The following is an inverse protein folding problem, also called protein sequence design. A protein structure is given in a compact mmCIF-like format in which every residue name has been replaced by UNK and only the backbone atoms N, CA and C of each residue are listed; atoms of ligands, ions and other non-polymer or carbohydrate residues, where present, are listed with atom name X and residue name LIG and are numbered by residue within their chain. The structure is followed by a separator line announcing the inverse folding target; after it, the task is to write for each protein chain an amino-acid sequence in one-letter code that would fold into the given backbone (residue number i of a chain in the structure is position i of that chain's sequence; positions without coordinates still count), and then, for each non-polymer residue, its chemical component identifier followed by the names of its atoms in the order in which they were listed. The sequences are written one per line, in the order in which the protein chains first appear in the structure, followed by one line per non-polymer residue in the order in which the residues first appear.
data_IF_257070710565
#
_entry.id   IF_257070710565
#
_cell.length_a   1.000
_cell.length_b   1.000
_cell.length_c   1.000
_cell.angle_alpha   90.00
_cell.angle_beta   90.00
_cell.angle_gamma   90.00
#
_symmetry.space_group_name_H-M   'P 1'
#
loop_
_entity.id
_entity.type
_entity.pdbx_description
1 polymer ?
#
# COMPACT_ATOMS: atom_id res chain seq x y z
N UNK A 1 -7.00 -13.90 -1.37
CA UNK A 1 -6.64 -13.30 0.02
C UNK A 1 -6.69 -11.90 -0.26
N UNK A 2 -7.70 -11.31 0.59
CA UNK A 2 -8.01 -9.51 0.81
C UNK A 2 -7.03 -9.01 1.30
N UNK A 3 -7.22 -7.68 1.28
CA UNK A 3 -6.55 -6.72 1.75
C UNK A 3 -6.29 -6.74 3.28
N UNK A 4 -5.18 -5.96 4.16
CA UNK A 4 -5.11 -5.92 5.12
C UNK A 4 -4.93 -4.75 5.83
N UNK A 5 -5.60 -4.44 7.01
CA UNK A 5 -5.47 -2.86 7.40
C UNK A 5 -4.39 -3.19 8.50
N UNK A 6 -3.28 -1.62 8.43
CA UNK A 6 -2.37 -1.61 9.18
C UNK A 6 -2.57 -0.35 10.12
N UNK A 7 -1.90 0.06 11.28
CA UNK A 7 -2.28 0.75 11.74
C UNK A 7 -0.57 1.26 12.28
N UNK A 8 -0.56 2.35 12.77
CA UNK A 8 0.81 3.11 13.43
C UNK A 8 1.56 1.86 14.07
N UNK A 9 0.79 1.57 15.04
CA UNK A 9 1.25 0.48 16.01
C UNK A 9 1.48 -1.05 15.43
N UNK A 10 0.66 -1.82 14.22
CA UNK A 10 1.25 -2.93 13.86
C UNK A 10 2.32 -2.47 12.81
N UNK A 11 2.33 -1.22 12.09
CA UNK A 11 3.20 -1.29 10.83
C UNK A 11 4.50 -1.82 10.87
N UNK A 12 5.48 -2.01 11.98
CA UNK A 12 6.60 -2.66 11.75
C UNK A 12 6.46 -4.39 11.49
N UNK A 13 5.52 -5.53 12.54
CA UNK A 13 5.33 -6.40 12.44
C UNK A 13 4.55 -6.50 11.42
N UNK A 14 3.75 -5.68 10.70
CA UNK A 14 2.87 -6.38 9.93
C UNK A 14 3.33 -5.88 8.32
N UNK A 15 4.34 -5.05 8.20
CA UNK A 15 5.13 -4.24 7.18
C UNK A 15 6.58 -4.53 7.08
N UNK A 16 7.26 -3.94 8.02
CA UNK A 16 8.51 -4.18 7.82
C UNK A 16 8.95 -5.59 8.08
N UNK A 17 8.53 -6.41 8.76
CA UNK A 17 9.21 -7.52 9.40
C UNK A 17 8.23 -8.94 8.62
N UNK A 18 7.18 -8.10 7.62
CA UNK A 18 6.41 -9.56 6.73
C UNK A 18 7.29 -10.22 6.02
N UNK A 19 7.14 -11.48 5.25
CA UNK A 19 7.83 -12.30 4.81
C UNK A 19 7.73 -12.39 3.35
N UNK A 20 6.94 -11.29 2.81
CA UNK A 20 6.44 -11.03 1.43
C UNK A 20 6.67 -9.65 1.43
N UNK A 21 7.20 -9.76 -0.05
CA UNK A 21 6.62 -8.01 -0.30
C UNK A 21 5.40 -7.44 0.16
N UNK A 22 5.61 -6.21 0.64
CA UNK A 22 4.04 -5.38 1.14
C UNK A 22 3.71 -4.11 0.12
N UNK A 23 2.49 -4.51 -0.49
CA UNK A 23 2.47 -2.47 -0.57
C UNK A 23 1.56 -1.78 0.48
N UNK A 24 1.63 -0.88 0.54
CA UNK A 24 1.17 0.09 1.56
C UNK A 24 0.32 1.29 1.02
N UNK A 25 -1.22 0.95 1.15
CA UNK A 25 -1.91 1.74 -0.10
C UNK A 25 -2.19 3.27 0.94
N UNK A 26 -1.69 4.38 1.36
CA UNK A 26 -2.50 5.51 2.25
C UNK A 26 -3.24 5.95 1.59
N UNK A 27 -4.18 6.21 2.32
CA UNK A 27 -5.88 6.57 1.98
C UNK A 27 -6.78 7.54 3.08
N UNK A 28 -7.45 8.21 2.40
CA UNK A 28 -8.05 8.84 4.04
C UNK A 28 -10.08 8.45 2.95
N UNK A 29 -10.92 8.15 4.23
CA UNK A 29 -12.25 8.32 3.47
C UNK A 29 -12.93 9.44 2.44
N UNK A 30 -12.32 10.76 2.69
CA UNK A 30 -12.62 11.85 1.88
C UNK A 30 -12.18 11.96 0.45
N UNK A 31 -10.75 11.24 0.37
CA UNK A 31 -10.54 11.10 -0.98
C UNK A 31 -10.85 10.19 -1.83
N UNK A 32 -11.74 11.04 -3.08
CA UNK A 32 -12.14 10.09 -4.39
C UNK A 32 -11.21 9.32 -4.99
N UNK A 33 -10.03 9.75 -5.34
CA UNK A 33 -9.03 9.04 -6.10
C UNK A 33 -8.69 7.73 -5.22
N UNK A 34 -8.60 7.64 -4.27
CA UNK A 34 -8.50 6.37 -2.87
C UNK A 34 -9.75 5.61 -3.43
N UNK A 35 -10.59 5.94 -3.08
CA UNK A 35 -12.17 5.18 -3.79
C UNK A 35 -11.98 4.56 -5.21
N UNK A 36 -11.57 5.24 -5.68
CA UNK A 36 -11.27 4.70 -7.31
C UNK A 36 -10.20 3.59 -7.58
N UNK A 37 -8.89 3.44 -6.88
CA UNK A 37 -8.25 2.12 -6.63
C UNK A 37 -8.15 1.32 -5.35
N UNK A 38 -9.08 1.35 -4.77
CA UNK A 38 -9.68 0.52 -4.10
C UNK A 38 -9.92 -0.87 -4.42
N UNK A 39 -11.32 -1.11 -5.17
CA UNK A 39 -11.73 -1.98 -5.94
C UNK A 39 -10.45 -2.79 -6.46
N UNK A 40 -9.81 -2.15 -7.18
CA UNK A 40 -8.15 -2.89 -8.24
C UNK A 40 -7.34 -2.92 -7.17
N UNK A 41 -7.18 -2.68 -6.11
CA UNK A 41 -5.76 -3.30 -5.13
C UNK A 41 -6.70 -4.49 -4.51
N UNK A 42 -8.12 -4.67 -3.89
CA UNK A 42 -8.98 -5.37 -3.56
C UNK A 42 -8.39 -6.47 -4.81
N UNK A 43 -8.65 -6.84 -6.15
CA UNK A 43 -8.55 -7.82 -7.22
C UNK A 43 -7.26 -7.93 -6.90
N UNK A 44 -6.33 -7.22 -6.97
CA UNK A 44 -4.33 -7.60 -7.28
C UNK A 44 -4.56 -8.63 -5.90
N UNK A 45 -5.00 -7.94 -4.66
CA UNK A 45 -5.35 -9.15 -3.38
C UNK A 45 -5.31 -10.18 -3.45
N UNK A 46 -6.29 -10.58 -4.53
CA UNK A 46 -6.47 -11.85 -4.55
C UNK A 46 -6.28 -12.61 -5.75
N UNK A 47 -5.69 -11.91 -6.16
CA UNK A 47 -4.87 -12.52 -7.87
C UNK A 47 -3.52 -12.86 -7.98
N UNK A 48 -2.66 -12.10 -6.78
CA UNK A 48 -0.84 -12.04 -6.68
C UNK A 48 -1.07 -12.71 -4.77
N UNK A 49 -0.83 -13.95 -4.50
CA UNK A 49 -0.27 -14.17 -3.81
C UNK A 49 0.56 -14.03 -3.06
N UNK A 50 1.75 -13.91 -3.61
CA UNK A 50 2.97 -13.67 -3.64
C UNK A 50 3.50 -12.34 -2.82
N UNK A 51 2.73 -11.14 -3.00
CA UNK A 51 2.43 -9.79 -2.04
C UNK A 51 1.52 -10.19 -1.01
N UNK A 52 2.06 -9.15 -0.61
CA UNK A 52 1.11 -8.23 0.52
C UNK A 52 0.15 -6.53 0.16
N UNK A 53 -0.90 -6.48 -0.05
CA UNK A 53 -1.72 -5.60 -0.41
C UNK A 53 -2.39 -4.94 0.83
N UNK A 54 -1.67 -4.04 1.99
CA UNK A 54 -1.77 -3.34 3.23
C UNK A 54 -2.95 -1.64 3.25
N UNK A 55 -3.62 -1.47 3.64
CA UNK A 55 -4.23 -0.16 3.74
C UNK A 55 -4.22 0.08 5.38
N UNK A 56 -3.38 1.91 4.83
CA UNK A 56 -3.27 2.60 6.16
C UNK A 56 -3.78 4.20 5.80
N UNK A 57 -5.09 4.33 7.04
CA UNK A 57 -5.70 5.25 7.14
C UNK A 57 -4.86 6.09 7.53
N UNK A 58 -5.00 7.46 6.99
CA UNK A 58 -3.69 8.81 6.78
C UNK A 58 -4.82 9.66 8.57
N UNK A 59 -5.65 9.50 8.26
CA UNK A 59 -6.50 10.35 9.42
C UNK A 59 -6.59 9.43 11.00
N UNK A 60 -6.73 8.27 10.64
CA UNK A 60 -6.39 7.62 11.43
C UNK A 60 -4.71 7.04 12.44
N UNK A 61 -4.10 6.87 11.46
CA UNK A 61 -2.46 6.86 11.93
C UNK A 61 -1.65 7.88 10.79
N UNK A 62 -1.36 8.90 11.55
CA UNK A 62 -0.75 10.11 11.02
C UNK A 62 0.79 9.52 10.93
N UNK A 63 1.17 8.56 11.96
CA UNK A 63 2.78 8.81 12.27
C UNK A 63 3.47 8.00 10.78
N UNK A 64 3.15 6.96 10.64
CA UNK A 64 4.21 6.54 9.46
C UNK A 64 4.09 7.30 7.91
N UNK A 65 2.93 7.74 7.57
CA UNK A 65 2.93 8.45 6.84
C UNK A 65 3.55 9.95 6.80
N UNK A 66 3.84 10.44 7.79
CA UNK A 66 4.47 11.51 7.87
C UNK A 66 5.88 11.08 8.02
N UNK A 67 6.57 9.95 8.48
CA UNK A 67 7.57 9.27 8.82
C UNK A 67 8.18 9.02 6.86
N UNK A 68 7.64 8.35 5.98
CA UNK A 68 8.01 8.37 5.09
C UNK A 68 7.41 9.28 4.13
N UNK A 69 7.15 10.71 4.13
CA UNK A 69 6.74 11.98 3.36
C UNK A 69 6.04 11.76 2.40
N UNK A 70 4.83 10.84 3.01
CA UNK A 70 3.81 10.75 1.82
C UNK A 70 3.06 12.52 2.32
N UNK A 71 2.68 13.02 0.91
CA UNK A 71 2.09 14.43 1.12
C UNK A 71 0.59 14.19 0.59
N UNK A 72 0.90 13.26 -0.95
CA UNK A 72 -0.96 13.44 -1.31
C UNK A 72 -1.02 12.00 -1.09
N UNK A 73 -2.48 12.12 -1.39
CA UNK A 73 -3.35 10.46 -1.44
C UNK A 73 -4.45 10.20 -2.47
N UNK A 74 -3.92 8.89 -3.71
CA UNK A 74 -3.41 7.95 -2.78
C UNK A 74 -1.91 7.61 -3.23
N UNK A 75 -1.27 6.89 -2.04
CA UNK A 75 0.20 6.65 -2.31
C UNK A 75 0.44 5.59 -1.98
N UNK A 76 1.07 4.98 -2.76
CA UNK A 76 1.62 3.16 -2.71
C UNK A 76 2.93 3.17 -2.20
N UNK A 77 3.45 2.44 -1.38
CA UNK A 77 5.00 2.23 -0.54
C UNK A 77 5.07 0.74 -0.78
N UNK A 78 5.84 0.26 -1.86
CA UNK A 78 6.44 -0.78 -1.52
C UNK A 78 7.46 -1.57 -0.87
N UNK A 79 7.46 -2.22 0.44
CA UNK A 79 8.21 -2.85 0.91
C UNK A 79 8.67 -4.08 0.88
N UNK A 80 10.16 -4.23 0.82
CA UNK A 80 10.56 -5.77 0.64
C UNK A 80 12.08 -5.78 1.80
N UNK A 81 11.83 -6.62 2.59
CA UNK A 81 12.87 -7.56 3.04
C UNK A 81 12.98 -6.18 4.72
N UNK A 82 12.04 -5.50 4.82
CA UNK A 82 11.99 -4.43 6.09
C UNK A 82 12.53 -3.09 5.33
N UNK A 83 12.26 -2.67 4.13
CA UNK A 83 13.18 -1.64 3.42
C UNK A 83 11.83 -1.16 2.10
N UNK A 84 11.64 -0.04 2.18
CA UNK A 84 10.91 1.14 0.97
C UNK A 84 12.12 0.84 -0.13
N UNK A 85 11.01 -0.22 -1.31
CA UNK A 85 11.91 -0.17 -2.84
C UNK A 85 11.32 0.55 -3.75
N UNK A 86 10.08 1.16 -4.13
CA UNK A 86 9.17 1.97 -4.62
C UNK A 86 8.48 2.78 -4.22
N UNK A 87 7.88 3.90 -4.85
CA UNK A 87 6.31 4.53 -4.49
C UNK A 87 5.57 5.00 -5.69
N UNK A 88 4.57 4.72 -5.40
CA UNK A 88 3.98 4.94 -6.60
C UNK A 88 2.77 5.74 -6.32
N UNK A 89 2.58 7.46 -6.68
CA UNK A 89 1.43 8.56 -6.58
C UNK A 89 0.74 8.23 -7.48
N UNK A 90 -0.71 8.51 -6.48
CA UNK A 90 -1.67 8.89 -7.70
C UNK A 90 -2.23 7.22 -8.40
N UNK A 91 -3.75 7.87 -8.61
CA UNK A 91 -4.70 6.93 -9.33
C UNK A 91 -3.59 6.23 -10.91
N UNK A 92 -3.80 4.98 -11.01
CA UNK A 92 -3.36 4.73 -12.25
C UNK A 92 -4.23 3.24 -12.56
N UNK A 93 -3.76 2.97 -13.72
CA UNK A 93 -4.70 1.23 -13.87
C UNK A 93 -3.99 0.19 -13.66
N UNK A 94 -5.08 -0.98 -12.96
CA UNK A 94 -4.44 -2.39 -12.42
C UNK A 94 -3.47 -2.83 -13.37
N UNK A 95 -3.19 -2.43 -14.81
CA UNK A 95 -2.13 -3.49 -15.20
C UNK A 95 -0.78 -2.37 -15.17
N UNK A 96 -1.52 -1.06 -14.62
CA UNK A 96 0.48 -0.19 -14.20
C UNK A 96 0.68 -0.82 -13.51
N UNK A 97 -0.48 -0.57 -12.35
CA UNK A 97 -0.19 -1.04 -10.31
C UNK A 97 0.52 -2.92 -10.58
N UNK A 98 -0.19 -3.35 -11.01
CA UNK A 98 0.81 -5.14 -11.56
C UNK A 98 1.79 -5.21 -12.37
N UNK A 99 2.52 -4.41 -13.21
CA UNK A 99 3.78 -3.62 -13.29
C UNK A 99 4.71 -3.42 -12.65
N UNK A 100 4.10 -2.32 -11.87
CA UNK A 100 5.10 -1.64 -11.01
C UNK A 100 5.19 -2.67 -9.79
N UNK A 101 4.50 -3.35 -9.57
CA UNK A 101 4.70 -4.64 -8.45
C UNK A 101 5.83 -5.65 -8.66
N UNK A 102 5.66 -6.15 -9.83
CA UNK A 102 5.97 -6.64 -11.00
C UNK A 102 7.58 -6.73 -10.85
N UNK A 103 8.03 -5.46 -11.05
CA UNK A 103 9.09 -4.41 -11.35
C UNK A 103 9.78 -4.88 -10.02
N UNK A 104 9.75 -4.56 -8.73
CA UNK A 104 9.50 -4.52 -7.54
C UNK A 104 10.01 -5.22 -6.81
N UNK A 105 9.55 -6.13 -7.00
CA UNK A 105 9.83 -7.84 -6.33
C UNK A 105 10.83 -8.76 -6.83
#
# INVERSE_FOLDING_TARGET
MATVNVTDENFDTEVLKSEKPTVVDFWAEWCGPCKQIAPILEEISNEMSEVVIAKHNIDEHPNQPTKYGVRGIPTMLLFKDGELKATKVGVTTKSNIVSWIKENI
#
